data_IF_420271969321
#
_entry.id   IF_420271969321
#
_cell.length_a   1.000
_cell.length_b   1.000
_cell.length_c   1.000
_cell.angle_alpha   90.00
_cell.angle_beta   90.00
_cell.angle_gamma   90.00
#
_symmetry.space_group_name_H-M   'P 1'
#
loop_
_entity.id
_entity.type
_entity.pdbx_description
1 polymer ?
#
# COMPACT_ATOMS: atom_id res chain seq x y z
N UNK A 1 5.92 -18.86 1.31
CA UNK A 1 6.24 -17.63 0.70
C UNK A 1 5.95 -16.50 1.12
N UNK A 2 6.32 -15.24 0.95
CA UNK A 2 5.95 -14.11 0.81
C UNK A 2 5.77 -13.03 0.10
N UNK A 3 4.31 -12.55 0.22
CA UNK A 3 3.69 -11.61 -0.67
C UNK A 3 3.51 -10.55 -0.79
N UNK A 4 3.42 -9.93 -2.13
CA UNK A 4 3.24 -8.06 -1.47
C UNK A 4 2.63 -7.52 -2.72
N UNK A 5 1.66 -6.82 -2.49
CA UNK A 5 0.49 -6.02 -2.89
C UNK A 5 0.49 -5.01 -2.34
N UNK A 6 0.16 -3.44 -3.66
CA UNK A 6 0.10 -2.52 -3.36
C UNK A 6 -1.24 -1.93 -4.26
N UNK A 7 -1.52 -0.40 -3.83
CA UNK A 7 -2.20 0.41 -4.82
C UNK A 7 -3.71 -0.47 -5.39
N UNK A 8 -4.10 -1.26 -4.54
CA UNK A 8 -5.48 -2.07 -4.59
C UNK A 8 -6.78 -0.94 -5.66
N UNK A 9 -6.50 0.25 -4.41
CA UNK A 9 -7.82 1.04 -4.36
C UNK A 9 -9.13 0.93 -4.16
N UNK A 10 -9.19 -0.15 -3.80
CA UNK A 10 -10.94 -0.77 -3.35
C UNK A 10 -11.91 0.53 -3.22
N UNK A 11 -12.64 0.82 -3.89
CA UNK A 11 -13.32 2.18 -3.77
C UNK A 11 -13.72 2.97 -4.70
N UNK A 12 -12.94 2.77 -5.36
CA UNK A 12 -12.15 4.03 -6.35
C UNK A 12 -13.15 3.26 -7.87
N UNK A 13 -13.54 4.50 -8.77
CA UNK A 13 -14.59 3.84 -9.95
C UNK A 13 -16.10 4.14 -9.32
N UNK A 14 -16.93 3.54 -10.27
CA UNK A 14 -18.55 3.59 -9.85
C UNK A 14 -18.41 1.97 -8.57
N UNK A 15 -19.45 1.96 -8.27
CA UNK A 15 -19.97 0.68 -7.51
C UNK A 15 -19.41 -0.39 -8.31
N UNK A 16 -20.07 -0.99 -9.42
CA UNK A 16 -19.88 -2.04 -9.86
C UNK A 16 -18.04 -2.34 -10.07
N UNK A 17 -17.46 -1.26 -10.56
CA UNK A 17 -15.90 -1.59 -10.70
C UNK A 17 -15.45 -1.99 -9.99
N UNK A 18 -15.50 -0.99 -8.80
CA UNK A 18 -14.53 -1.28 -7.14
C UNK A 18 -15.53 -2.62 -6.79
N UNK A 19 -16.53 -3.17 -6.91
CA UNK A 19 -16.87 -4.64 -6.63
C UNK A 19 -16.26 -5.83 -7.34
N UNK A 20 -16.08 -5.46 -8.18
CA UNK A 20 -15.28 -6.28 -9.66
C UNK A 20 -13.64 -6.73 -9.07
N UNK A 21 -12.88 -5.20 -8.82
CA UNK A 21 -11.73 -5.56 -8.73
C UNK A 21 -11.45 -5.98 -7.14
N UNK A 22 -12.76 -5.62 -5.98
CA UNK A 22 -12.24 -6.19 -4.82
C UNK A 22 -12.64 -7.98 -4.84
N UNK A 23 -13.17 -8.11 -6.02
CA UNK A 23 -13.37 -9.98 -5.91
C UNK A 23 -11.99 -10.20 -6.70
N UNK A 24 -11.40 -9.62 -7.50
CA UNK A 24 -10.12 -9.98 -8.32
C UNK A 24 -9.34 -10.05 -6.85
N UNK A 25 -8.87 -9.10 -6.21
CA UNK A 25 -8.16 -9.18 -5.58
C UNK A 25 -8.18 -10.23 -4.32
N UNK A 26 -9.76 -10.51 -4.03
CA UNK A 26 -9.89 -11.98 -2.65
C UNK A 26 -9.66 -12.41 -3.59
N UNK A 27 -9.96 -12.96 -4.96
CA UNK A 27 -9.22 -14.38 -5.31
C UNK A 27 -7.60 -14.77 -5.30
N UNK A 28 -6.84 -13.27 -5.60
CA UNK A 28 -5.61 -13.61 -5.35
C UNK A 28 -5.13 -13.57 -4.11
N UNK A 29 -5.83 -13.35 -2.97
CA UNK A 29 -5.92 -13.68 -1.69
C UNK A 29 -5.98 -14.91 -0.89
N UNK A 30 -6.94 -15.49 -1.94
CA UNK A 30 -7.18 -17.05 -2.15
C UNK A 30 -6.38 -17.71 -2.40
N UNK A 31 -5.63 -17.49 -3.45
CA UNK A 31 -4.31 -18.10 -4.27
C UNK A 31 -3.26 -18.36 -3.48
N UNK A 32 -2.92 -16.96 -2.61
CA UNK A 32 -1.79 -16.94 -2.22
C UNK A 32 -1.56 -17.52 -0.83
N UNK A 33 -2.90 -18.00 -0.61
CA UNK A 33 -2.89 -18.58 0.47
C UNK A 33 -2.77 -19.93 1.05
N UNK A 34 -2.35 -20.43 -0.19
CA UNK A 34 -2.47 -21.96 -0.27
C UNK A 34 -0.43 -22.53 0.23
N UNK A 35 0.24 -21.13 0.54
CA UNK A 35 1.26 -21.49 0.71
C UNK A 35 2.26 -20.14 1.52
N UNK A 36 1.50 -19.10 1.75
CA UNK A 36 1.90 -17.80 2.05
C UNK A 36 2.17 -18.01 3.71
N UNK A 37 3.89 -17.84 4.14
CA UNK A 37 4.23 -17.53 5.42
C UNK A 37 3.58 -15.97 6.11
N UNK A 38 3.81 -14.92 5.23
CA UNK A 38 2.97 -13.77 5.36
C UNK A 38 3.00 -12.67 3.98
N UNK A 39 1.76 -11.84 4.31
CA UNK A 39 1.05 -11.27 2.97
C UNK A 39 1.79 -9.80 3.46
N UNK A 40 2.05 -9.04 2.77
CA UNK A 40 2.39 -7.23 2.84
C UNK A 40 1.75 -6.81 1.79
N UNK A 41 0.71 -5.81 2.76
CA UNK A 41 -0.06 -4.59 1.62
C UNK A 41 0.56 -3.25 2.31
N UNK A 42 1.21 -3.31 1.07
CA UNK A 42 2.16 -2.38 1.05
C UNK A 42 1.35 -0.52 0.50
N UNK A 43 -0.11 -0.54 1.16
CA UNK A 43 -0.48 1.00 1.45
C UNK A 43 -1.23 0.91 -0.11
N UNK A 44 -2.07 2.09 0.37
CA UNK A 44 -3.36 2.39 -0.71
C UNK A 44 -4.06 1.06 -1.47
N UNK A 45 -4.46 0.19 -0.32
CA UNK A 45 -5.42 -0.81 -0.34
C UNK A 45 -6.97 -0.40 -0.34
N UNK A 46 -7.33 0.74 -0.02
CA UNK A 46 -8.58 1.62 -0.03
C UNK A 46 -8.36 2.67 -0.66
N UNK A 47 -9.11 3.05 -1.85
CA UNK A 47 -8.63 4.44 -2.22
C UNK A 47 -9.51 5.57 -1.55
N UNK A 48 -9.85 5.73 -0.20
CA UNK A 48 -9.97 6.18 0.99
C UNK A 48 -10.37 5.33 1.91
N UNK A 49 -9.93 5.71 3.22
CA UNK A 49 -9.77 5.11 4.79
C UNK A 49 -10.05 5.76 5.71
N UNK A 50 -10.85 5.89 6.30
CA UNK A 50 -10.54 6.99 7.50
C UNK A 50 -11.24 6.55 8.87
N UNK A 51 -10.96 5.91 9.84
CA UNK A 51 -11.57 5.67 11.12
C UNK A 51 -11.66 6.69 12.01
N UNK A 52 -13.49 6.73 12.37
CA UNK A 52 -13.21 7.34 13.52
C UNK A 52 -13.76 6.71 14.62
N UNK A 53 -14.21 7.28 15.84
CA UNK A 53 -13.95 6.67 17.17
C UNK A 53 -14.54 5.14 16.90
N UNK A 54 -16.27 5.12 16.22
CA UNK A 54 -16.97 3.86 15.98
C UNK A 54 -17.61 3.45 14.57
N UNK A 55 -16.60 4.53 14.03
CA UNK A 55 -17.25 3.91 12.12
C UNK A 55 -16.27 4.48 11.69
N UNK A 56 -16.68 3.59 10.02
CA UNK A 56 -15.74 2.96 9.27
C UNK A 56 -16.17 2.87 8.09
N UNK A 57 -15.39 3.18 6.75
CA UNK A 57 -15.96 3.39 5.64
C UNK A 57 -16.97 1.97 5.68
N UNK A 58 -18.70 2.35 4.88
CA UNK A 58 -19.04 0.71 4.50
C UNK A 58 -18.25 -0.04 3.46
N UNK A 59 -18.56 -1.01 2.97
CA UNK A 59 -18.33 -1.79 2.20
C UNK A 59 -16.83 -2.74 2.54
N UNK A 60 -16.21 -3.29 1.46
CA UNK A 60 -15.36 -4.20 1.49
C UNK A 60 -15.40 -5.42 2.05
N UNK A 61 -16.79 -6.26 2.75
CA UNK A 61 -16.85 -7.10 3.47
C UNK A 61 -15.99 -8.43 3.18
N UNK A 62 -16.13 -8.15 1.62
CA UNK A 62 -15.17 -10.00 1.09
C UNK A 62 -14.04 -9.83 1.37
N UNK A 63 -12.82 -8.53 1.32
CA UNK A 63 -11.40 -8.41 1.56
C UNK A 63 -11.37 -8.42 2.70
N UNK A 64 -12.28 -7.49 4.03
CA UNK A 64 -12.35 -7.81 5.24
C UNK A 64 -12.34 -9.27 5.77
N UNK A 65 -13.15 -10.02 5.21
CA UNK A 65 -13.50 -11.06 5.53
C UNK A 65 -12.62 -12.06 5.19
N UNK A 66 -11.94 -11.95 4.37
CA UNK A 66 -10.97 -12.75 3.63
C UNK A 66 -9.63 -12.26 4.55
N UNK A 67 -8.78 -10.99 4.72
CA UNK A 67 -8.21 -10.77 5.68
C UNK A 67 -8.38 -11.55 6.81
N UNK A 68 -9.67 -11.38 7.86
CA UNK A 68 -9.95 -11.99 9.02
C UNK A 68 -9.45 -13.94 8.65
N UNK A 69 -9.78 -14.19 7.60
CA UNK A 69 -10.18 -15.80 7.74
C UNK A 69 -8.51 -15.93 7.47
N UNK A 70 -7.32 -15.09 7.04
CA UNK A 70 -6.34 -15.36 6.76
C UNK A 70 -5.44 -16.04 8.19
N UNK A 71 -5.77 -14.57 8.74
CA UNK A 71 -4.84 -13.97 9.91
C UNK A 71 -5.76 -15.00 11.27
N UNK A 72 -6.79 -15.96 11.00
CA UNK A 72 -7.37 -17.16 11.46
C UNK A 72 -6.85 -18.17 11.02
N UNK A 73 -6.23 -18.49 10.30
CA UNK A 73 -5.74 -19.88 10.00
C UNK A 73 -3.61 -19.47 10.26
N UNK A 74 -3.76 -18.34 10.89
CA UNK A 74 -2.13 -18.17 11.41
C UNK A 74 -1.26 -17.35 10.18
N UNK A 75 -1.74 -16.81 9.05
CA UNK A 75 -0.83 -16.36 7.83
C UNK A 75 -0.98 -14.85 8.24
N UNK A 76 0.21 -14.63 8.56
CA UNK A 76 0.75 -13.43 9.25
C UNK A 76 -0.16 -11.81 7.57
N UNK A 77 -0.48 -11.15 8.14
CA UNK A 77 -0.89 -9.77 7.38
C UNK A 77 -0.70 -8.78 7.88
N UNK A 78 0.76 -8.02 7.33
CA UNK A 78 1.06 -7.03 7.64
C UNK A 78 0.52 -5.55 6.80
N UNK A 79 -0.49 -4.49 7.25
CA UNK A 79 -0.27 -3.62 6.12
C UNK A 79 -0.06 -2.20 6.39
N UNK A 80 0.81 -1.76 6.04
CA UNK A 80 1.43 -0.86 5.33
C UNK A 80 0.76 0.16 5.02
N UNK A 81 0.89 1.25 5.45
CA UNK A 81 -0.44 2.36 5.56
C UNK A 81 0.25 2.98 4.34
N UNK A 82 -0.53 3.62 3.10
CA UNK A 82 -0.08 4.32 1.86
C UNK A 82 -0.43 6.27 2.18
N UNK A 83 -0.92 6.95 1.35
CA UNK A 83 -1.45 8.26 1.35
C UNK A 83 -2.69 8.05 1.33
N UNK A 84 -3.58 6.70 0.60
CA UNK A 84 -4.96 7.06 0.83
C UNK A 84 -5.50 6.25 1.65
N UNK A 85 -5.10 5.55 3.08
CA UNK A 85 -5.44 4.75 3.70
C UNK A 85 -4.59 5.27 5.18
N UNK A 86 -3.74 6.18 5.06
CA UNK A 86 -2.48 6.56 6.23
C UNK A 86 -3.68 6.73 7.61
N UNK A 87 -5.39 7.07 7.54
CA UNK A 87 -6.11 7.12 8.88
C UNK A 87 -6.56 6.07 9.48
N UNK A 88 -6.05 5.07 8.84
CA UNK A 88 -5.90 3.46 9.73
C UNK A 88 -6.06 3.55 10.99
N UNK A 89 -6.29 2.76 11.99
CA UNK A 89 -6.07 2.90 13.16
C UNK A 89 -6.71 1.53 13.73
N UNK A 90 -7.36 0.84 14.37
CA UNK A 90 -6.80 -0.18 15.26
C UNK A 90 -8.02 -1.01 14.73
N UNK A 91 -9.15 -0.48 13.81
CA UNK A 91 -10.03 -1.67 13.19
C UNK A 91 -9.23 -2.62 12.19
N UNK A 92 -8.75 -2.76 11.46
CA UNK A 92 -8.59 -3.99 10.72
C UNK A 92 -7.86 -4.78 11.48
N UNK A 93 -6.65 -4.44 13.02
CA UNK A 93 -6.11 -4.89 13.91
C UNK A 93 -6.83 -5.60 14.81
N UNK A 94 -7.84 -5.59 15.06
CA UNK A 94 -8.81 -5.53 16.11
C UNK A 94 -10.30 -6.49 15.27
N UNK A 95 -10.40 -6.43 14.46
CA UNK A 95 -11.67 -7.43 13.66
C UNK A 95 -10.98 -8.37 12.23
N UNK A 96 -9.74 -7.81 11.94
CA UNK A 96 -9.40 -8.88 10.94
C UNK A 96 -7.94 -9.14 11.20
N UNK A 97 -7.51 -9.23 12.81
CA UNK A 97 -5.89 -9.65 12.95
C UNK A 97 -4.97 -9.03 12.28
N UNK A 98 -4.69 -7.96 10.72
CA UNK A 98 -4.17 -7.27 9.99
C UNK A 98 -2.88 -6.39 11.66
N UNK A 99 -1.61 -6.71 11.03
CA UNK A 99 -0.80 -5.88 11.60
C UNK A 99 -0.98 -4.61 10.87
N UNK A 100 -0.90 -3.18 11.40
CA UNK A 100 -1.04 -2.07 10.45
C UNK A 100 0.48 -1.00 10.75
N UNK A 101 0.92 -0.86 10.10
CA UNK A 101 1.90 -0.13 10.07
C UNK A 101 1.85 1.63 9.66
N UNK A 102 2.57 2.47 10.15
CA UNK A 102 2.16 3.70 9.39
C UNK A 102 3.36 4.37 8.65
N UNK A 103 4.83 3.04 9.26
CA UNK A 103 5.79 3.36 8.52
C UNK A 103 6.00 2.61 7.71
N UNK A 104 7.12 2.79 6.88
CA UNK A 104 8.64 1.66 6.37
C UNK A 104 8.93 0.36 7.09
N UNK A 105 8.83 -0.70 6.67
CA UNK A 105 9.50 -1.72 7.62
C UNK A 105 10.56 -2.28 7.02
N UNK A 106 11.82 -2.64 7.83
CA UNK A 106 12.62 -3.83 7.13
C UNK A 106 12.52 -4.92 7.97
N UNK A 107 12.87 -5.84 7.04
CA UNK A 107 12.77 -7.60 6.90
C UNK A 107 14.02 -8.33 6.72
N UNK A 108 13.99 -9.41 7.42
CA UNK A 108 15.18 -10.05 6.73
C UNK A 108 14.21 -11.48 6.73
N UNK A 109 14.52 -11.43 5.07
CA UNK A 109 14.25 -13.35 4.72
C UNK A 109 15.56 -13.64 3.65
N UNK A 110 15.54 -14.76 4.66
CA UNK A 110 16.92 -16.03 4.53
C UNK A 110 18.34 -15.10 4.77
N UNK A 111 19.17 -14.78 3.70
CA UNK A 111 20.33 -13.81 3.83
C UNK A 111 20.49 -12.43 3.38
N UNK A 112 18.64 -12.30 3.06
CA UNK A 112 18.71 -10.82 2.30
C UNK A 112 17.82 -9.61 3.11
N UNK A 113 18.34 -8.37 3.19
CA UNK A 113 17.63 -7.61 4.32
C UNK A 113 16.95 -6.77 3.02
N UNK A 114 15.34 -7.03 3.29
CA UNK A 114 14.30 -5.94 2.25
C UNK A 114 13.95 -5.05 3.20
N UNK A 115 13.88 -3.70 2.53
CA UNK A 115 13.11 -2.55 2.93
C UNK A 115 11.97 -2.14 2.19
N UNK A 116 10.79 -2.30 3.29
CA UNK A 116 9.51 -1.77 2.16
C UNK A 116 8.63 -0.36 2.65
N UNK A 117 8.87 0.12 1.62
CA UNK A 117 7.68 1.64 1.90
C UNK A 117 6.35 1.81 1.04
N UNK A 118 5.84 2.59 0.86
CA UNK A 118 5.20 2.82 0.15
C UNK A 118 5.25 3.78 -0.89
N UNK A 119 6.29 4.65 -0.54
CA UNK A 119 6.37 6.15 -1.86
C UNK A 119 6.48 7.13 -1.62
N UNK A 120 5.15 7.54 -0.99
CA UNK A 120 4.63 8.94 -1.47
C UNK A 120 4.95 9.75 -0.46
N UNK A 121 5.55 9.65 0.53
CA UNK A 121 6.62 10.80 0.93
C UNK A 121 8.18 10.78 0.76
N UNK A 122 8.55 10.12 -0.13
CA UNK A 122 10.08 9.96 -0.33
C UNK A 122 10.76 11.01 -1.20
N UNK A 123 11.40 11.35 -0.74
CA UNK A 123 12.86 12.30 -1.83
C UNK A 123 11.88 13.66 -2.34
N UNK A 124 10.80 14.24 -1.38
CA UNK A 124 9.81 15.24 -1.95
C UNK A 124 10.84 16.32 -1.94
N UNK A 125 11.81 16.19 -2.16
CA UNK A 125 12.43 17.20 -2.47
C UNK A 125 12.00 18.63 -2.09
N UNK A 126 12.36 19.58 -2.68
CA UNK A 126 11.98 21.22 -2.02
C UNK A 126 10.89 21.51 -2.25
N UNK A 127 9.89 20.72 -2.19
CA UNK A 127 8.47 21.35 -2.20
C UNK A 127 8.02 21.72 -1.09
N UNK A 128 7.71 22.56 -0.54
CA UNK A 128 7.67 23.69 1.30
C UNK A 128 5.81 22.55 1.03
N UNK A 129 4.88 23.15 0.43
CA UNK A 129 3.77 22.89 0.07
C UNK A 129 3.16 21.44 0.87
N UNK A 130 3.74 20.68 -0.21
CA UNK A 130 3.77 19.43 -0.39
C UNK A 130 4.07 18.93 1.40
N UNK A 131 5.48 18.74 1.53
CA UNK A 131 6.09 18.59 3.65
C UNK A 131 4.55 19.03 4.47
N UNK A 132 4.06 20.42 4.28
CA UNK A 132 3.39 21.25 5.23
C UNK A 132 1.71 20.29 4.73
N UNK A 133 1.64 20.18 3.85
CA UNK A 133 0.36 19.25 3.35
C UNK A 133 0.91 17.83 4.39
N UNK A 134 1.27 16.90 4.10
CA UNK A 134 1.63 15.47 4.80
C UNK A 134 1.95 15.28 5.95
N UNK A 135 2.77 16.58 6.28
CA UNK A 135 2.80 16.68 7.64
C UNK A 135 1.43 17.30 8.94
N UNK A 136 0.32 17.82 8.28
CA UNK A 136 -1.18 18.29 8.38
C UNK A 136 -1.82 16.58 8.70
N UNK A 137 -1.64 15.74 7.60
CA UNK A 137 -2.23 15.01 7.16
C UNK A 137 -2.12 13.52 8.05
N UNK A 138 -0.63 13.53 8.69
CA UNK A 138 -0.05 12.78 9.10
C UNK A 138 -0.15 13.31 10.79
N UNK A 139 -0.59 14.74 11.15
CA UNK A 139 -0.92 15.20 12.48
C UNK A 139 -2.10 14.28 13.11
N UNK A 140 -1.82 13.65 14.72
CA UNK A 140 -2.73 13.12 15.25
C UNK A 140 -3.47 14.22 15.95
N UNK A 141 -3.19 15.52 16.00
CA UNK A 141 -4.22 16.51 16.66
C UNK A 141 -5.35 17.05 15.38
N UNK A 142 -4.83 16.96 14.40
CA UNK A 142 -5.86 17.50 13.04
C UNK A 142 -6.65 16.31 13.11
N UNK A 143 -6.34 15.17 13.10
CA UNK A 143 -7.05 13.98 12.94
C UNK A 143 -7.65 13.86 13.70
N UNK A 144 -7.82 14.09 14.74
CA UNK A 144 -8.85 13.77 16.13
C UNK A 144 -9.89 15.04 16.19
N UNK A 145 -9.49 16.10 15.63
CA UNK A 145 -10.48 17.76 15.34
C UNK A 145 -11.07 17.29 13.91
N UNK A 146 -10.82 16.86 13.29
CA UNK A 146 -11.40 16.08 11.76
C UNK A 146 -12.20 15.50 12.37
N UNK A 147 -11.86 14.29 13.20
CA UNK A 147 -12.57 13.35 13.56
C UNK A 147 -13.76 13.69 14.46
N UNK A 148 -13.85 14.82 14.78
CA UNK A 148 -14.92 15.37 15.97
C UNK A 148 -15.65 16.58 15.65
N UNK A 149 -15.31 16.77 14.39
CA UNK A 149 -16.46 18.46 13.98
C UNK A 149 -16.59 17.76 12.42
N UNK A 150 -16.06 16.97 11.78
CA UNK A 150 -16.68 16.45 10.53
C UNK A 150 -17.41 15.10 10.43
N UNK A 151 -18.85 15.55 9.50
CA UNK A 151 -19.82 14.41 9.94
C UNK A 151 -19.14 13.34 9.14
N UNK A 152 -18.65 12.21 9.27
CA UNK A 152 -18.42 11.01 8.30
C UNK A 152 -18.77 11.36 6.75
N UNK A 153 -20.08 10.99 6.67
CA UNK A 153 -20.59 10.87 5.44
C UNK A 153 -19.94 12.16 4.97
N UNK A 154 -19.44 13.43 5.79
CA UNK A 154 -18.84 14.54 4.43
C UNK A 154 -17.45 14.29 4.23
N UNK A 155 -16.67 13.57 5.83
CA UNK A 155 -15.80 13.42 5.16
C UNK A 155 -14.98 12.19 4.41
N UNK A 156 -16.15 11.35 3.91
CA UNK A 156 -16.05 10.31 2.92
C UNK A 156 -16.54 10.84 1.89
N UNK A 157 -17.09 11.42 1.24
CA UNK A 157 -17.63 12.51 0.18
C UNK A 157 -16.27 12.70 -0.16
N UNK A 158 -15.55 13.83 1.00
CA UNK A 158 -14.64 14.90 0.63
C UNK A 158 -13.34 13.88 -0.18
N UNK A 159 -13.37 12.98 0.93
CA UNK A 159 -12.05 12.14 0.25
C UNK A 159 -12.35 11.42 -0.80
N UNK A 160 -13.19 10.56 -0.95
CA UNK A 160 -13.32 9.89 -2.62
C UNK A 160 -13.10 10.79 -3.41
N UNK A 161 -13.94 12.13 -3.42
CA UNK A 161 -13.98 13.58 -4.49
C UNK A 161 -12.18 13.64 -4.07
N UNK A 162 -11.47 13.84 -3.46
CA UNK A 162 -10.26 14.58 -3.29
C UNK A 162 -9.21 12.97 -3.84
N UNK A 163 -9.20 11.45 -3.82
CA UNK A 163 -8.91 10.73 -4.45
C UNK A 163 -9.18 10.62 -5.76
N UNK A 164 -10.34 10.68 -6.40
CA UNK A 164 -10.75 10.45 -7.46
C UNK A 164 -9.87 11.91 -8.71
N UNK A 165 -9.47 12.54 -7.62
CA UNK A 165 -9.17 14.00 -8.18
C UNK A 165 -7.93 13.67 -8.56
N UNK A 166 -7.45 12.94 -7.59
CA UNK A 166 -5.67 13.15 -7.68
C UNK A 166 -5.50 12.11 -8.67
N UNK A 167 -6.71 10.62 -9.06
CA UNK A 167 -5.91 9.46 -10.19
C UNK A 167 -6.44 10.37 -11.35
N UNK A 168 -7.46 11.17 -11.50
CA UNK A 168 -7.87 11.78 -12.68
C UNK A 168 -5.98 12.92 -13.27
N UNK A 169 -5.77 13.62 -12.70
CA UNK A 169 -4.26 14.59 -12.77
C UNK A 169 -3.15 12.95 -12.73
N UNK A 170 -3.26 11.99 -12.65
CA UNK A 170 -2.67 11.15 -12.93
C UNK A 170 -2.58 10.09 -13.86
N UNK A 171 -3.57 10.01 -14.42
CA UNK A 171 -3.95 9.06 -15.38
C UNK A 171 -3.79 9.36 -16.80
N UNK A 172 -3.49 10.86 -16.68
CA UNK A 172 -3.07 11.29 -18.28
C UNK A 172 -1.33 11.17 -18.28
N UNK A 173 -0.95 10.91 -17.36
CA UNK A 173 1.11 11.22 -16.90
C UNK A 173 1.07 9.41 -17.46
N UNK A 174 2.18 9.51 -18.84
CA UNK A 174 2.86 8.29 -19.01
C UNK A 174 3.43 7.96 -18.44
N UNK A 175 3.51 7.03 -17.17
CA UNK A 175 4.40 6.48 -16.28
C UNK A 175 5.73 5.69 -17.24
N UNK A 176 7.12 6.86 -17.05
CA UNK A 176 8.21 5.98 -17.96
C UNK A 176 9.33 5.39 -16.27
N UNK A 177 10.14 4.64 -17.08
CA UNK A 177 10.90 4.55 -16.00
C UNK A 177 11.75 5.58 -15.58
N UNK A 178 11.81 6.50 -16.49
CA UNK A 178 12.69 8.02 -15.40
C UNK A 178 11.53 8.77 -14.59
N UNK A 179 10.13 8.32 -14.59
CA UNK A 179 9.28 8.44 -13.95
C UNK A 179 9.69 7.54 -12.31
N UNK A 180 10.31 6.48 -12.66
CA UNK A 180 10.98 6.33 -11.14
C UNK A 180 12.35 6.67 -10.32
N UNK A 181 12.95 8.18 -10.97
CA UNK A 181 14.32 7.91 -10.72
C UNK A 181 14.48 8.97 -9.11
N UNK A 182 13.28 9.26 -9.34
CA UNK A 182 13.29 9.81 -7.82
C UNK A 182 13.49 8.81 -6.45
N UNK A 183 12.79 8.01 -6.93
CA UNK A 183 12.57 6.80 -5.71
C UNK A 183 14.19 5.93 -5.93
N UNK A 184 14.32 5.52 -7.03
CA UNK A 184 15.48 5.17 -7.70
C UNK A 184 16.87 5.79 -6.44
N UNK A 185 16.97 7.10 -6.90
CA UNK A 185 17.95 7.98 -5.79
C UNK A 185 17.49 8.26 -4.29
N UNK A 186 16.61 8.02 -3.75
CA UNK A 186 16.08 7.87 -2.37
C UNK A 186 17.02 6.51 -1.80
N UNK A 187 16.62 5.00 -2.79
CA UNK A 187 17.20 4.04 -3.02
C UNK A 187 18.57 3.81 -2.30
N UNK A 188 18.98 4.45 -3.13
CA UNK A 188 20.88 4.56 -3.35
C UNK A 188 21.02 5.45 -2.23
N UNK A 189 20.65 6.57 -1.77
CA UNK A 189 21.08 7.43 -0.22
C UNK A 189 20.43 6.44 0.69
N UNK A 190 19.34 5.90 0.56
CA UNK A 190 18.70 4.69 2.41
C UNK A 190 20.42 3.60 1.95
N UNK A 191 20.51 2.95 1.05
CA UNK A 191 21.90 1.90 1.09
C UNK A 191 22.85 2.42 1.83
N UNK A 192 22.93 3.59 1.20
CA UNK A 192 24.50 4.16 1.81
C UNK A 192 24.07 4.37 3.09
N UNK A 193 23.47 4.75 3.72
CA UNK A 193 23.32 5.18 5.38
C UNK A 193 22.78 3.39 5.75
N UNK A 194 22.23 2.33 5.24
CA UNK A 194 22.14 1.37 5.43
C UNK A 194 22.11 -0.18 4.90
N UNK A 195 23.82 -0.01 4.74
CA UNK A 195 24.67 -1.09 4.04
C UNK A 195 23.83 -2.16 4.13
N UNK A 196 23.56 -2.38 4.96
CA UNK A 196 23.58 -4.28 4.94
C UNK A 196 21.83 -4.72 4.27
N UNK A 197 20.78 -3.59 3.63
CA UNK A 197 19.72 -3.57 2.65
C UNK A 197 20.19 -4.07 1.57
N UNK A 198 19.69 -5.03 0.80
CA UNK A 198 20.16 -5.63 -0.16
C UNK A 198 18.90 -5.28 -1.27
N UNK A 199 17.32 -5.07 -0.65
CA UNK A 199 16.15 -4.89 -1.47
C UNK A 199 15.89 -3.58 -0.96
N UNK A 200 14.96 -2.29 -1.67
CA UNK A 200 13.68 -1.88 -1.35
C UNK A 200 12.59 -2.32 -2.40
N UNK A 201 11.86 -2.30 -1.78
CA UNK A 201 10.73 -2.61 -2.38
C UNK A 201 9.53 -1.35 -2.28
N UNK A 202 8.82 -0.89 -3.28
CA UNK A 202 7.57 0.55 -3.57
C UNK A 202 6.82 0.44 -3.84
N UNK A 203 5.73 0.81 -3.98
CA UNK A 203 4.17 0.88 -4.13
C UNK A 203 4.00 2.35 -5.00
N UNK A 204 2.84 2.75 -4.85
CA UNK A 204 2.16 4.45 -5.30
C UNK A 204 2.61 4.54 -6.82
N UNK A 205 3.57 4.05 -7.41
CA UNK A 205 3.72 4.19 -8.77
C UNK A 205 3.01 3.85 -9.85
N UNK A 206 1.97 2.85 -9.43
CA UNK A 206 1.14 2.27 -9.94
C UNK A 206 1.90 1.67 -11.48
N UNK A 207 3.45 1.34 -11.61
CA UNK A 207 3.93 0.87 -12.62
C UNK A 207 5.01 -0.21 -12.36
N UNK A 208 4.57 -1.56 -12.63
CA UNK A 208 5.62 -2.93 -12.10
C UNK A 208 6.41 -2.88 -12.86
N UNK A 209 7.92 -2.67 -12.09
CA UNK A 209 9.40 -2.53 -12.53
C UNK A 209 10.37 -2.95 -11.90
N UNK A 210 11.38 -3.59 -12.27
CA UNK A 210 12.18 -4.49 -11.46
C UNK A 210 13.84 -3.63 -11.64
N UNK A 211 14.14 -2.76 -11.04
CA UNK A 211 15.62 -2.42 -11.37
C UNK A 211 16.73 -3.08 -10.29
N UNK A 212 17.65 -3.54 -10.84
CA UNK A 212 18.96 -3.85 -10.39
C UNK A 212 20.22 -2.91 -10.62
N UNK A 213 20.92 -3.18 -9.27
CA UNK A 213 22.51 -2.26 -9.59
C UNK A 213 23.43 -3.60 -8.54
N UNK A 214 24.55 -3.27 -9.03
CA UNK A 214 25.82 -4.39 -8.18
C UNK A 214 25.21 -5.02 -6.93
N UNK A 215 24.60 -4.25 -5.80
CA UNK A 215 24.69 -4.24 -4.62
C UNK A 215 23.16 -4.37 -4.25
N UNK A 216 22.47 -3.70 -5.15
CA UNK A 216 20.69 -3.37 -4.54
C UNK A 216 20.07 -3.64 -5.48
N UNK A 217 18.89 -4.14 -4.99
CA UNK A 217 17.76 -4.19 -5.62
C UNK A 217 16.37 -3.48 -5.92
N UNK A 218 15.83 -2.99 -6.58
CA UNK A 218 14.47 -2.00 -6.52
C UNK A 218 13.37 -2.44 -7.03
N UNK A 219 12.26 -3.08 -6.24
CA UNK A 219 11.23 -3.43 -6.73
C UNK A 219 10.10 -2.40 -6.56
N UNK A 220 9.20 -2.23 -8.01
CA UNK A 220 7.92 -1.54 -7.68
C UNK A 220 6.96 -2.22 -7.93
N UNK A 221 6.13 -1.88 -7.28
CA UNK A 221 4.49 -2.98 -7.34
C UNK A 221 3.91 -1.98 -8.30
N UNK A 222 2.79 -2.76 -8.88
CA UNK A 222 1.96 -2.00 -9.95
C UNK A 222 0.78 -2.04 -9.03
N UNK A 223 -0.34 -1.62 -9.63
CA UNK A 223 -1.83 -1.79 -9.51
C UNK A 223 -3.02 -2.62 -9.89
N UNK A 224 -3.76 -2.85 -9.49
CA UNK A 224 -4.68 -3.37 -9.59
C UNK A 224 -6.04 -3.04 -10.60
N UNK A 225 -6.54 -3.39 -11.22
CA UNK A 225 -7.93 -3.48 -12.05
C UNK A 225 -9.02 -4.77 -11.56
N UNK A 226 -9.95 -4.72 -12.13
CA UNK A 226 -11.37 -5.28 -12.06
C UNK A 226 -10.62 -6.99 -12.69
N UNK A 227 -9.72 -7.00 -13.36
CA UNK A 227 -9.53 -8.51 -14.00
C UNK A 227 -8.29 -8.86 -13.80
N UNK A 228 -7.18 -8.07 -13.64
CA UNK A 228 -5.95 -8.50 -13.17
C UNK A 228 -5.06 -7.34 -11.94
N UNK A 229 -3.95 -7.93 -11.42
CA UNK A 229 -3.05 -7.40 -10.25
C UNK A 229 -1.52 -7.57 -10.73
N UNK A 230 -1.19 -6.38 -10.05
CA UNK A 230 0.56 -6.88 -10.41
C UNK A 230 0.78 -7.06 -8.65
N UNK A 231 1.56 -8.32 -8.50
CA UNK A 231 2.45 -8.51 -7.25
C UNK A 231 3.66 -8.78 -7.34
N UNK A 232 4.22 -8.74 -6.00
CA UNK A 232 5.51 -9.45 -6.19
C UNK A 232 5.89 -10.31 -4.78
N UNK A 233 6.45 -11.68 -5.42
CA UNK A 233 6.69 -12.79 -4.35
C UNK A 233 8.15 -13.04 -4.30
N UNK A 234 8.14 -13.33 -2.72
CA UNK A 234 9.45 -13.61 -1.88
C UNK A 234 9.46 -15.41 -1.72
N UNK A 235 10.51 -16.29 -2.01
CA UNK A 235 10.84 -17.05 -1.30
C UNK A 235 11.52 -17.15 -0.37
N UNK A 236 12.20 -17.94 0.98
CA UNK A 236 12.23 -17.94 2.02
C UNK A 236 13.76 -17.31 1.86
N UNK A 237 14.73 -17.29 0.76
CA UNK A 237 15.73 -16.85 0.65
C UNK A 237 15.94 -15.20 0.23
N UNK A 238 14.77 -14.19 0.10
CA UNK A 238 14.67 -13.40 0.06
C UNK A 238 14.77 -12.41 -1.32
N UNK A 239 14.69 -14.09 -2.69
CA UNK A 239 14.53 -13.57 -4.23
C UNK A 239 12.93 -12.60 -4.22
N UNK A 240 13.47 -12.17 -4.86
CA UNK A 240 12.09 -10.97 -5.46
C UNK A 240 11.85 -11.04 -6.63
N UNK A 241 10.73 -11.78 -7.24
CA UNK A 241 9.92 -11.49 -8.27
C UNK A 241 8.94 -10.86 -8.50
N UNK A 242 8.88 -10.02 -9.97
CA UNK A 242 6.85 -9.24 -10.25
C UNK A 242 6.08 -10.47 -10.67
N UNK A 243 5.17 -10.62 -10.52
CA UNK A 243 3.84 -11.20 -10.83
C UNK A 243 2.69 -10.50 -11.47
N UNK A 244 2.22 -11.32 -12.49
CA UNK A 244 0.89 -10.86 -12.90
C UNK A 244 -0.29 -11.63 -11.74
N UNK A 245 -1.65 -11.17 -11.75
CA UNK A 245 -2.09 -11.91 -11.59
C UNK A 245 -3.74 -11.75 -12.03
N UNK A 246 -4.32 -12.64 -12.94
CA UNK A 246 -5.37 -12.53 -14.02
C UNK A 246 -6.77 -13.59 -13.26
#
# INVERSE_FOLDING_TARGET
MYYFASDVHLGAGDEPTSRRTERCFVRWLDMVSADAEAIFLVGDIFDFWFEYGKVVPKGFVRTLGKLAELTDRGIKVVFITGNHDMWSRDYLQKECGVKVVHTSRTITLGKRTIHIAHGDNLNIGDKPLLRLMNSAFRSNILRKLFSNLIHPDLALCFGQWWSGKSRKSHANETITPQSLQFLIDYARGYKQQHPDVDCLLFGHMHYPHFHSEENLDIAFLGNWSESEGSYAVSDGEGNIELKNFR
#
